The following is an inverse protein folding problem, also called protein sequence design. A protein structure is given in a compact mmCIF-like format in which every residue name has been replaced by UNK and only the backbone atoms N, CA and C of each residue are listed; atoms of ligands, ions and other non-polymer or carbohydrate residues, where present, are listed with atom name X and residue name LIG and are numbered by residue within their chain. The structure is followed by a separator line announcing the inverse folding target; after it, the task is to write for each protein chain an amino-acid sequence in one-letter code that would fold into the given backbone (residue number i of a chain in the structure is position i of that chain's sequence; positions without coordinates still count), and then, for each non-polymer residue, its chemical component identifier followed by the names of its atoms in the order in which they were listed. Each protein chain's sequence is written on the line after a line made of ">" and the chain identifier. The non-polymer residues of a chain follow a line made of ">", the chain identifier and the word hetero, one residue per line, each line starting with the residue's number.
data_IF_157034795696
#
_entry.id   IF_157034795696
#
_cell.length_a   1.000
_cell.length_b   1.000
_cell.length_c   1.000
_cell.angle_alpha   90.00
_cell.angle_beta   90.00
_cell.angle_gamma   90.00
#
_symmetry.space_group_name_H-M   'P 1'
#
loop_
_entity.id
_entity.type
_entity.pdbx_description
1 polymer ?
#
# COMPACT_ATOMS: atom_id res chain seq x y z
N UNK A 1 6.39 -6.05 -56.01
CA UNK A 1 5.52 -4.98 -56.27
C UNK A 1 4.82 -4.70 -55.00
N UNK A 2 4.71 -3.72 -54.45
CA UNK A 2 5.96 -3.37 -54.51
C UNK A 2 6.24 -2.27 -52.99
N UNK A 3 8.06 -2.39 -52.57
CA UNK A 3 8.48 -1.56 -51.11
C UNK A 3 7.33 -0.08 -51.68
N UNK A 4 7.38 0.59 -50.63
CA UNK A 4 7.65 2.12 -50.55
C UNK A 4 8.10 2.63 -48.80
N UNK A 5 9.45 2.85 -49.28
CA UNK A 5 9.95 3.38 -47.79
C UNK A 5 9.61 5.27 -47.90
N UNK A 6 9.67 5.66 -46.68
CA UNK A 6 9.80 7.13 -46.27
C UNK A 6 10.57 6.77 -45.29
N UNK A 7 11.85 7.72 -45.58
CA UNK A 7 12.86 8.33 -45.26
C UNK A 7 12.54 9.29 -44.08
N UNK A 8 12.39 9.37 -42.76
CA UNK A 8 12.04 10.40 -42.25
C UNK A 8 13.73 10.83 -41.38
N UNK A 9 14.33 11.58 -41.72
CA UNK A 9 15.77 12.11 -41.01
C UNK A 9 15.35 12.92 -39.81
N UNK A 10 15.78 12.34 -38.79
CA UNK A 10 15.26 12.88 -37.58
C UNK A 10 17.22 13.33 -36.73
N UNK A 11 17.61 14.99 -36.31
CA UNK A 11 19.11 15.26 -35.71
C UNK A 11 18.61 14.82 -34.70
N UNK A 12 19.81 14.23 -34.36
CA UNK A 12 20.08 13.92 -32.07
C UNK A 12 20.22 15.61 -32.03
N UNK A 13 19.28 16.14 -31.19
CA UNK A 13 20.38 16.92 -30.21
C UNK A 13 20.64 16.94 -29.42
N UNK A 14 22.20 17.04 -28.74
CA UNK A 14 22.85 16.79 -27.67
C UNK A 14 22.31 17.73 -26.52
N UNK A 15 22.26 17.19 -25.23
CA UNK A 15 21.88 18.12 -24.28
C UNK A 15 22.97 17.66 -23.33
N UNK A 16 24.58 18.74 -23.36
CA UNK A 16 25.12 18.35 -22.04
C UNK A 16 25.19 19.97 -22.06
N UNK A 17 25.19 20.58 -20.09
CA UNK A 17 25.44 21.36 -19.68
C UNK A 17 25.55 22.89 -19.55
N UNK A 18 24.90 23.33 -18.14
CA UNK A 18 25.17 24.68 -17.60
C UNK A 18 24.96 25.96 -18.09
N UNK A 19 25.01 26.80 -17.03
CA UNK A 19 25.03 26.93 -15.66
C UNK A 19 23.99 28.26 -15.71
N UNK A 20 23.19 28.28 -14.26
CA UNK A 20 22.56 29.17 -13.61
C UNK A 20 23.18 30.49 -13.57
N UNK A 21 22.73 31.76 -13.29
CA UNK A 21 23.02 32.39 -12.56
C UNK A 21 22.00 33.52 -12.36
N UNK A 22 21.98 34.34 -10.81
CA UNK A 22 22.37 34.88 -9.71
C UNK A 22 20.95 36.23 -9.52
N UNK A 23 20.36 36.13 -8.67
CA UNK A 23 19.92 37.57 -8.77
C UNK A 23 20.66 37.58 -6.97
N UNK A 24 21.22 38.50 -6.75
CA UNK A 24 21.17 39.02 -5.07
C UNK A 24 21.01 40.00 -4.86
N UNK A 25 20.25 41.06 -4.59
CA UNK A 25 20.12 42.89 -3.85
C UNK A 25 21.13 42.88 -3.01
N UNK A 26 21.66 43.66 -2.95
CA UNK A 26 22.74 44.45 -2.05
C UNK A 26 22.06 44.81 -1.02
N UNK A 27 21.97 44.82 0.38
CA UNK A 27 22.17 46.19 1.35
C UNK A 27 23.38 45.99 2.11
N UNK A 28 24.00 47.56 2.38
CA UNK A 28 24.59 47.85 3.52
C UNK A 28 25.68 47.80 4.30
N UNK A 29 26.52 48.03 4.46
CA UNK A 29 28.18 48.23 5.15
C UNK A 29 28.41 48.86 6.29
N UNK A 30 28.32 47.94 7.54
CA UNK A 30 28.24 48.54 8.77
C UNK A 30 29.61 48.17 9.29
N UNK A 31 30.50 48.59 10.40
CA UNK A 31 32.12 48.41 10.54
C UNK A 31 32.53 47.51 11.26
N UNK A 32 33.96 47.41 11.23
CA UNK A 32 35.09 46.37 12.09
C UNK A 32 35.14 46.50 13.16
N UNK A 33 34.64 45.66 13.86
CA UNK A 33 35.27 45.63 15.40
C UNK A 33 35.04 44.05 15.98
N UNK A 34 36.26 43.37 15.89
CA UNK A 34 35.94 41.79 16.15
C UNK A 34 36.58 40.58 16.10
N UNK A 35 37.87 41.14 15.18
CA UNK A 35 38.82 40.31 14.87
C UNK A 35 39.39 39.09 15.56
N UNK A 36 39.54 39.69 17.37
CA UNK A 36 40.47 38.98 18.13
C UNK A 36 40.15 38.00 19.30
N UNK A 37 38.58 38.11 19.33
CA UNK A 37 37.90 37.16 19.73
C UNK A 37 36.94 35.69 19.33
N UNK A 38 37.21 36.49 18.37
CA UNK A 38 36.91 35.22 17.43
C UNK A 38 37.76 33.62 17.47
N UNK A 39 39.17 33.91 16.98
CA UNK A 39 39.97 33.14 17.04
C UNK A 39 40.46 32.06 18.10
N UNK A 40 40.01 32.48 19.40
CA UNK A 40 39.64 32.06 20.73
C UNK A 40 38.76 31.04 20.65
N UNK A 41 37.72 31.37 20.01
CA UNK A 41 36.17 30.43 19.95
C UNK A 41 36.42 29.62 18.98
N UNK A 42 36.95 29.69 17.78
CA UNK A 42 37.87 28.94 16.34
C UNK A 42 37.88 28.08 17.17
N UNK A 43 39.10 27.89 17.86
CA UNK A 43 40.33 26.69 18.27
C UNK A 43 39.49 25.89 19.48
N UNK A 44 38.74 26.63 20.00
CA UNK A 44 37.70 25.58 21.23
C UNK A 44 37.15 24.68 20.55
N UNK A 45 36.28 25.62 19.67
CA UNK A 45 35.20 24.99 18.78
C UNK A 45 35.51 23.51 17.39
N UNK A 46 36.80 23.52 17.09
CA UNK A 46 37.76 23.14 16.28
C UNK A 46 38.44 21.29 16.89
N UNK A 47 38.07 21.53 18.26
CA UNK A 47 38.64 20.57 19.15
C UNK A 47 37.44 19.82 19.38
N UNK A 48 35.85 20.36 19.57
CA UNK A 48 34.62 19.52 20.21
C UNK A 48 34.18 19.03 18.48
N UNK A 49 34.66 19.31 17.14
CA UNK A 49 34.42 18.42 16.05
C UNK A 49 35.48 18.00 15.13
N UNK A 50 36.06 16.88 16.17
CA UNK A 50 37.22 15.97 16.01
C UNK A 50 35.62 15.09 14.86
N UNK A 51 35.95 14.57 13.83
CA UNK A 51 34.45 13.93 13.20
C UNK A 51 34.48 12.57 14.15
N UNK A 52 34.03 11.88 14.98
CA UNK A 52 33.33 10.65 15.66
C UNK A 52 33.55 10.09 14.43
N UNK A 53 34.25 9.09 14.46
CA UNK A 53 34.04 7.82 13.59
C UNK A 53 32.77 6.96 14.10
N UNK A 54 31.77 7.12 13.80
CA UNK A 54 30.87 6.45 13.47
C UNK A 54 31.17 5.63 13.01
N UNK A 55 31.50 4.41 13.76
CA UNK A 55 31.54 2.90 13.46
C UNK A 55 30.24 2.37 12.78
N UNK A 56 30.99 2.09 11.60
CA UNK A 56 29.77 1.59 10.77
C UNK A 56 29.48 0.61 11.15
N UNK A 57 28.05 0.37 12.04
CA UNK A 57 27.18 -0.49 12.43
C UNK A 57 26.24 -1.47 11.38
N UNK A 58 26.55 -2.84 11.65
CA UNK A 58 26.19 -3.54 10.53
C UNK A 58 24.80 -3.76 10.41
N UNK A 59 24.65 -3.89 9.18
CA UNK A 59 22.96 -3.81 8.69
C UNK A 59 22.45 -5.31 8.50
N UNK A 60 21.36 -5.71 9.14
CA UNK A 60 20.67 -6.88 9.02
C UNK A 60 19.26 -6.76 7.80
N UNK A 61 19.65 -7.68 6.63
CA UNK A 61 18.94 -7.86 5.86
C UNK A 61 18.36 -8.99 5.72
N UNK A 62 17.31 -9.33 4.70
CA UNK A 62 16.44 -9.96 4.33
C UNK A 62 16.38 -9.92 2.99
N UNK A 63 17.17 -11.56 2.03
CA UNK A 63 16.78 -11.84 0.75
C UNK A 63 15.24 -12.09 0.75
N UNK A 64 14.70 -11.20 -0.16
CA UNK A 64 13.44 -11.56 -0.76
C UNK A 64 13.48 -12.17 -1.93
N UNK A 65 13.07 -13.40 -1.77
CA UNK A 65 12.78 -14.08 -2.99
C UNK A 65 11.71 -14.50 -3.90
N UNK A 66 11.54 -14.80 -5.15
CA UNK A 66 10.79 -15.12 -6.10
C UNK A 66 10.56 -16.84 -6.55
N UNK A 67 10.04 -17.29 -5.93
CA UNK A 67 10.11 -18.60 -6.10
C UNK A 67 9.18 -19.08 -7.24
N UNK A 68 9.82 -20.11 -8.24
CA UNK A 68 9.00 -20.20 -9.44
C UNK A 68 7.66 -20.63 -9.50
N UNK A 69 6.48 -20.50 -10.13
CA UNK A 69 4.98 -21.14 -10.19
C UNK A 69 5.09 -22.57 -10.38
N UNK A 70 5.94 -23.33 -10.78
CA UNK A 70 6.22 -24.43 -10.45
C UNK A 70 6.86 -25.24 -9.17
N UNK A 71 7.08 -24.27 -8.20
CA UNK A 71 7.34 -24.41 -7.26
C UNK A 71 5.99 -24.31 -6.15
N UNK A 72 5.39 -23.24 -6.75
CA UNK A 72 3.87 -22.71 -5.63
C UNK A 72 3.08 -24.04 -6.44
N UNK A 73 1.97 -24.09 -5.16
CA UNK A 73 0.74 -24.67 -5.15
C UNK A 73 -0.05 -24.00 -6.13
N UNK A 74 -1.12 -24.62 -7.09
CA UNK A 74 -1.82 -23.93 -7.92
C UNK A 74 -2.39 -22.84 -7.55
N UNK A 75 -2.78 -21.70 -7.80
CA UNK A 75 -3.69 -20.62 -7.64
C UNK A 75 -3.85 -19.62 -8.30
N UNK A 76 -4.95 -18.99 -8.69
CA UNK A 76 -5.95 -17.80 -9.21
C UNK A 76 -4.96 -16.56 -8.97
N UNK A 77 -4.73 -16.26 -7.56
CA UNK A 77 -4.01 -15.40 -7.63
C UNK A 77 -2.66 -15.26 -6.37
N UNK A 78 -1.70 -15.16 -7.35
CA UNK A 78 -0.31 -15.43 -7.33
C UNK A 78 0.53 -14.35 -7.39
N UNK A 79 1.29 -13.23 -6.52
CA UNK A 79 1.92 -12.05 -6.67
C UNK A 79 3.53 -13.07 -6.93
N UNK A 80 3.96 -13.66 -6.91
CA UNK A 80 5.29 -14.51 -7.51
C UNK A 80 5.15 -15.15 -8.30
N UNK A 81 6.22 -16.37 -8.62
CA UNK A 81 5.56 -17.55 -9.48
C UNK A 81 6.19 -17.09 -11.15
N UNK A 82 6.35 -16.02 -11.36
CA UNK A 82 6.69 -15.29 -12.59
C UNK A 82 7.75 -14.41 -12.83
N UNK A 83 7.46 -13.70 -13.68
CA UNK A 83 8.77 -12.51 -13.64
C UNK A 83 8.17 -11.38 -13.05
N UNK A 84 8.92 -10.83 -12.42
CA UNK A 84 8.41 -9.84 -11.33
C UNK A 84 9.54 -8.74 -10.94
N UNK A 85 9.23 -7.68 -10.60
CA UNK A 85 9.95 -6.65 -10.42
C UNK A 85 10.44 -6.86 -8.56
N UNK A 86 10.14 -7.68 -8.09
CA UNK A 86 10.23 -7.82 -6.88
C UNK A 86 11.10 -9.13 -6.55
N UNK A 87 12.50 -8.92 -5.76
CA UNK A 87 12.67 -10.18 -5.19
C UNK A 87 13.88 -10.78 -6.64
N UNK A 88 14.74 -11.63 -5.87
CA UNK A 88 15.58 -12.39 -6.55
C UNK A 88 14.95 -13.77 -7.10
N UNK A 89 15.19 -14.20 -8.19
CA UNK A 89 14.89 -15.65 -8.94
C UNK A 89 15.67 -16.26 -7.64
N UNK A 90 15.10 -17.51 -7.69
CA UNK A 90 15.86 -18.94 -6.56
C UNK A 90 17.12 -19.44 -6.89
N UNK A 91 17.00 -18.89 -8.31
CA UNK A 91 18.95 -19.55 -8.64
C UNK A 91 19.81 -18.27 -8.26
N UNK A 92 19.50 -17.27 -7.95
CA UNK A 92 20.35 -15.96 -7.56
C UNK A 92 20.28 -16.08 -6.12
N UNK A 93 20.02 -16.98 -5.24
CA UNK A 93 20.47 -17.17 -4.14
C UNK A 93 21.54 -17.38 -3.22
N UNK A 94 22.25 -18.25 -4.17
CA UNK A 94 23.97 -18.56 -3.76
C UNK A 94 24.58 -17.24 -4.28
N UNK A 95 24.46 -17.18 -5.70
CA UNK A 95 25.15 -15.92 -5.89
C UNK A 95 25.00 -14.62 -4.82
N UNK A 96 23.40 -14.49 -4.26
CA UNK A 96 23.86 -13.10 -3.16
C UNK A 96 24.09 -13.21 -1.73
N UNK A 97 23.94 -14.95 -1.31
CA UNK A 97 24.79 -15.18 -0.35
C UNK A 97 26.20 -14.53 -0.49
N UNK A 98 27.05 -15.11 -1.63
CA UNK A 98 28.28 -14.93 -1.40
C UNK A 98 28.66 -13.76 -1.98
N UNK A 99 28.05 -12.55 -2.40
CA UNK A 99 28.36 -11.54 -2.29
C UNK A 99 28.48 -10.63 -1.29
N UNK A 100 27.30 -11.02 -0.55
CA UNK A 100 26.98 -10.52 1.02
C UNK A 100 28.32 -11.18 1.96
N UNK A 101 28.67 -12.49 1.82
CA UNK A 101 30.24 -12.79 2.25
C UNK A 101 31.49 -12.08 1.85
N UNK A 102 31.92 -11.49 0.92
CA UNK A 102 32.86 -11.27 0.00
C UNK A 102 32.65 -9.72 0.50
N UNK A 103 31.71 -9.12 -0.54
CA UNK A 103 31.95 -7.51 -0.44
C UNK A 103 30.92 -7.02 0.77
N UNK A 104 30.11 -7.41 1.32
CA UNK A 104 29.24 -7.11 2.82
C UNK A 104 30.15 -7.49 3.88
N UNK A 105 30.70 -8.23 4.36
CA UNK A 105 31.69 -8.69 4.98
C UNK A 105 31.68 -7.28 5.97
N UNK A 106 31.57 -7.51 7.49
CA UNK A 106 31.39 -6.80 8.57
C UNK A 106 30.48 -5.16 8.52
N UNK A 107 29.56 -5.59 7.16
CA UNK A 107 28.98 -4.38 7.27
C UNK A 107 27.43 -5.04 7.18
N UNK A 108 27.32 -5.81 5.99
CA UNK A 108 25.81 -6.91 6.09
C UNK A 108 25.73 -8.08 6.57
N UNK A 109 25.13 -8.18 7.26
CA UNK A 109 24.30 -9.73 8.55
C UNK A 109 23.22 -9.77 7.22
N UNK A 110 23.28 -10.93 6.48
CA UNK A 110 21.89 -11.72 6.36
C UNK A 110 21.11 -12.35 7.25
N UNK A 111 20.08 -11.80 8.18
CA UNK A 111 19.19 -12.43 8.77
C UNK A 111 18.21 -13.48 8.98
N UNK A 112 18.01 -13.42 7.08
CA UNK A 112 17.12 -14.39 6.64
C UNK A 112 16.64 -14.51 5.23
N UNK A 113 15.00 -14.14 5.59
CA UNK A 113 14.52 -14.54 4.07
C UNK A 113 12.99 -13.89 3.85
N UNK A 114 12.50 -13.10 2.53
CA UNK A 114 11.59 -12.59 2.83
C UNK A 114 10.71 -13.25 1.42
N UNK A 115 9.74 -13.55 1.65
CA UNK A 115 8.39 -14.18 0.81
C UNK A 115 7.47 -13.54 0.18
N UNK A 116 6.25 -12.89 -0.71
CA UNK A 116 5.53 -12.15 -0.59
C UNK A 116 4.65 -12.83 -2.31
N UNK A 117 3.96 -14.32 -1.86
CA UNK A 117 3.51 -14.42 -3.32
C UNK A 117 1.87 -14.53 -3.51
N UNK A 118 1.31 -14.22 -2.04
CA UNK A 118 -0.01 -14.64 -2.21
C UNK A 118 -0.75 -12.88 -1.81
N UNK A 119 -2.03 -12.44 -2.51
CA UNK A 119 -2.94 -11.50 -2.01
C UNK A 119 -4.33 -11.38 -2.11
N UNK A 120 -4.66 -10.92 -1.30
CA UNK A 120 -6.25 -11.47 -0.78
C UNK A 120 -6.32 -12.85 -1.00
N UNK A 121 -5.56 -13.47 -0.34
CA UNK A 121 -5.96 -15.13 -0.68
C UNK A 121 -7.20 -15.71 0.73
N UNK A 122 -7.96 -15.97 0.33
CA UNK A 122 -9.34 -16.56 1.13
C UNK A 122 -8.89 -17.90 1.47
N UNK A 123 -7.79 -18.49 1.37
CA UNK A 123 -8.16 -19.97 1.68
C UNK A 123 -7.14 -20.40 2.84
N UNK A 124 -7.29 -20.42 3.83
CA UNK A 124 -6.41 -21.39 4.67
C UNK A 124 -5.56 -22.05 4.82
N UNK A 125 -5.73 -23.26 4.29
CA UNK A 125 -5.20 -24.31 4.08
C UNK A 125 -4.22 -24.32 2.31
N UNK A 126 -4.49 -23.48 1.24
CA UNK A 126 -3.26 -23.09 0.45
C UNK A 126 -2.75 -21.71 1.35
N UNK A 127 -2.47 -21.03 2.37
CA UNK A 127 -2.21 -20.18 2.77
C UNK A 127 -1.15 -20.60 3.71
N UNK A 128 -0.90 -21.62 4.18
CA UNK A 128 -0.46 -22.72 5.27
C UNK A 128 0.62 -23.27 4.54
N UNK A 129 -0.30 -24.09 3.37
CA UNK A 129 0.91 -24.67 2.37
C UNK A 129 1.62 -23.43 1.91
N UNK A 130 1.81 -22.43 1.46
CA UNK A 130 2.45 -21.91 1.19
C UNK A 130 3.79 -21.78 2.54
N UNK A 131 3.36 -21.24 3.38
CA UNK A 131 4.30 -20.86 4.32
C UNK A 131 5.16 -22.35 4.64
N UNK A 132 4.48 -23.02 4.81
CA UNK A 132 5.23 -24.75 4.50
C UNK A 132 6.61 -24.63 4.12
N UNK A 133 5.82 -24.04 2.29
CA UNK A 133 6.78 -24.26 1.17
C UNK A 133 8.42 -23.25 1.46
N UNK A 134 7.77 -21.92 1.99
CA UNK A 134 9.06 -20.93 2.31
C UNK A 134 10.05 -21.86 3.31
N UNK A 135 9.31 -22.40 4.43
CA UNK A 135 10.16 -23.00 5.39
C UNK A 135 10.97 -24.19 5.61
N UNK A 136 10.71 -24.73 4.26
CA UNK A 136 11.13 -26.06 3.70
C UNK A 136 12.36 -25.24 2.98
N UNK A 137 11.97 -24.00 2.19
CA UNK A 137 13.09 -23.66 1.23
C UNK A 137 14.47 -23.28 2.08
N UNK A 138 13.65 -22.18 2.91
CA UNK A 138 15.19 -21.57 4.10
C UNK A 138 15.91 -22.74 4.44
N UNK A 139 14.83 -23.67 4.69
CA UNK A 139 15.72 -25.15 5.88
C UNK A 139 16.87 -25.68 4.92
N UNK A 140 16.83 -25.92 3.55
CA UNK A 140 17.05 -26.69 2.48
C UNK A 140 18.56 -24.99 2.42
N UNK A 141 18.32 -23.59 2.41
CA UNK A 141 19.29 -22.99 1.94
C UNK A 141 20.30 -22.79 3.59
N UNK A 142 19.83 -23.00 4.89
CA UNK A 142 20.57 -22.78 5.60
C UNK A 142 21.14 -23.99 5.91
N UNK A 143 20.87 -25.47 5.50
CA UNK A 143 21.95 -26.47 5.79
C UNK A 143 23.40 -26.44 4.52
N UNK A 144 22.53 -26.16 3.27
CA UNK A 144 23.45 -26.06 2.05
C UNK A 144 24.70 -24.57 2.19
N UNK A 145 24.45 -23.85 2.63
CA UNK A 145 25.32 -22.52 3.18
C UNK A 145 25.21 -22.25 4.48
N UNK A 146 24.94 -23.21 5.34
CA UNK A 146 25.52 -23.35 7.10
C UNK A 146 25.09 -21.30 7.23
N UNK A 147 24.32 -20.79 7.31
CA UNK A 147 23.65 -19.79 7.23
C UNK A 147 22.81 -19.55 8.83
N UNK A 148 22.54 -19.21 9.89
CA UNK A 148 21.87 -18.80 10.73
C UNK A 148 20.86 -17.48 9.92
N UNK A 149 19.21 -18.19 10.30
CA UNK A 149 18.51 -17.67 9.77
C UNK A 149 17.77 -17.24 11.14
N UNK A 150 17.75 -16.02 11.02
CA UNK A 150 16.90 -15.46 12.83
C UNK A 150 15.37 -14.91 12.17
N UNK A 151 14.93 -14.38 10.90
CA UNK A 151 13.85 -14.15 10.37
C UNK A 151 12.88 -14.78 8.95
N UNK A 152 12.02 -15.94 9.03
CA UNK A 152 11.67 -15.59 7.74
C UNK A 152 10.20 -15.33 7.46
N UNK A 153 9.87 -14.14 6.69
CA UNK A 153 9.17 -13.09 6.43
C UNK A 153 8.46 -13.85 5.88
N UNK A 154 7.18 -14.37 5.80
CA UNK A 154 6.51 -14.87 4.56
C UNK A 154 5.26 -13.84 4.18
N UNK A 155 5.73 -12.55 4.03
CA UNK A 155 4.95 -11.75 3.81
C UNK A 155 3.44 -11.49 4.35
N UNK A 156 2.60 -11.41 3.39
CA UNK A 156 1.17 -11.18 3.96
C UNK A 156 0.04 -11.66 2.72
N UNK A 157 -0.91 -10.96 2.43
CA UNK A 157 -1.65 -11.59 1.49
C UNK A 157 -3.08 -12.61 1.99
N UNK A 158 -3.59 -12.37 3.74
CA UNK A 158 -4.39 -13.04 4.15
C UNK A 158 -5.45 -11.95 3.63
N UNK A 159 -6.68 -12.74 2.85
CA UNK A 159 -7.85 -12.13 2.28
C UNK A 159 -8.96 -11.86 3.63
N UNK A 160 -9.48 -10.44 2.61
CA UNK A 160 -10.42 -9.87 3.52
C UNK A 160 -11.88 -10.02 2.54
N UNK A 161 -13.00 -10.55 2.68
CA UNK A 161 -14.09 -10.79 1.92
C UNK A 161 -15.04 -9.25 2.31
N UNK A 162 -15.43 -8.79 0.70
CA UNK A 162 -16.18 -7.53 0.81
C UNK A 162 -17.42 -7.78 0.06
N UNK A 163 -17.90 -9.05 0.02
CA UNK A 163 -19.26 -9.66 -0.47
C UNK A 163 -20.02 -10.41 0.29
N UNK A 164 -19.71 -10.54 1.68
CA UNK A 164 -20.71 -10.96 2.22
C UNK A 164 -20.02 -12.73 2.82
N UNK A 165 -19.17 -13.53 1.71
CA UNK A 165 -18.69 -14.23 1.88
C UNK A 165 -18.24 -14.72 2.88
N UNK A 166 -17.99 -15.76 3.94
CA UNK A 166 -17.29 -15.98 4.62
C UNK A 166 -15.98 -15.23 4.54
N UNK A 167 -15.53 -15.05 5.82
CA UNK A 167 -13.71 -14.70 5.94
C UNK A 167 -12.66 -15.69 5.66
N UNK A 168 -11.15 -15.54 5.99
CA UNK A 168 -10.41 -16.12 6.17
C UNK A 168 -10.59 -17.28 7.68
N UNK A 169 -10.20 -18.51 7.47
CA UNK A 169 -10.49 -19.60 8.26
C UNK A 169 -9.13 -19.19 9.66
N UNK A 170 -9.20 -18.95 10.21
CA UNK A 170 -7.80 -18.77 11.41
C UNK A 170 -8.13 -19.52 12.55
N UNK A 171 -8.73 -20.06 12.42
CA UNK A 171 -8.49 -21.59 13.18
C UNK A 171 -8.34 -23.09 12.54
N UNK A 172 -8.64 -22.96 11.54
CA UNK A 172 -8.13 -24.08 10.52
C UNK A 172 -6.40 -23.66 10.12
N UNK A 173 -6.07 -22.65 9.41
CA UNK A 173 -4.98 -21.61 9.56
C UNK A 173 -4.08 -22.13 10.57
N UNK A 174 -4.45 -21.66 11.66
CA UNK A 174 -3.75 -21.75 13.36
C UNK A 174 -3.24 -23.09 13.50
N UNK A 175 -4.54 -24.47 13.32
CA UNK A 175 -4.32 -25.59 13.59
C UNK A 175 -2.92 -26.51 12.55
N UNK A 176 -3.34 -25.62 11.46
CA UNK A 176 -2.49 -26.08 10.27
C UNK A 176 -0.55 -25.96 10.34
N UNK A 177 -0.35 -24.64 10.95
CA UNK A 177 0.31 -23.87 11.47
C UNK A 177 0.97 -24.40 12.58
N UNK A 178 0.19 -24.55 13.58
CA UNK A 178 0.71 -25.51 15.01
C UNK A 178 1.54 -26.95 14.69
N UNK A 179 0.90 -27.76 12.69
CA UNK A 179 1.20 -29.06 12.91
C UNK A 179 2.44 -28.87 12.05
N UNK A 180 3.22 -27.87 11.69
CA UNK A 180 4.51 -27.76 10.72
C UNK A 180 5.55 -27.52 11.37
N UNK A 181 6.22 -28.64 11.30
CA UNK A 181 7.28 -28.84 11.70
C UNK A 181 8.78 -28.30 11.04
N UNK A 182 8.24 -27.87 10.05
CA UNK A 182 9.01 -26.29 9.49
C UNK A 182 9.43 -25.57 10.03
N UNK A 183 8.28 -24.97 10.76
CA UNK A 183 7.88 -23.95 11.85
C UNK A 183 8.24 -24.27 13.20
N UNK A 184 8.20 -25.70 13.63
CA UNK A 184 8.89 -26.07 15.05
C UNK A 184 10.58 -26.27 14.94
N UNK A 185 11.13 -26.17 13.47
CA UNK A 185 12.14 -26.45 13.73
C UNK A 185 13.56 -24.81 13.54
N UNK A 186 12.28 -24.39 12.96
CA UNK A 186 12.93 -22.69 12.73
C UNK A 186 12.87 -21.83 14.40
N UNK A 187 11.84 -22.27 14.63
CA UNK A 187 11.78 -21.85 16.41
C UNK A 187 12.66 -22.33 17.57
N UNK A 188 13.05 -23.89 17.30
CA UNK A 188 13.81 -24.74 18.20
C UNK A 188 15.36 -23.97 17.70
N UNK A 189 15.62 -23.26 16.75
CA UNK A 189 17.05 -22.71 16.39
C UNK A 189 16.98 -21.50 16.42
N UNK A 190 15.99 -20.73 17.42
CA UNK A 190 15.96 -19.25 17.70
C UNK A 190 15.47 -18.63 16.47
N UNK A 191 14.89 -19.08 15.32
CA UNK A 191 14.49 -18.10 13.98
C UNK A 191 13.23 -17.67 14.31
N UNK A 192 12.59 -16.93 13.85
CA UNK A 192 10.78 -16.19 13.99
C UNK A 192 9.93 -16.22 12.65
N UNK A 193 9.26 -16.35 12.66
CA UNK A 193 8.34 -16.46 11.48
C UNK A 193 7.26 -14.69 11.53
N UNK A 194 7.66 -14.05 10.45
CA UNK A 194 7.19 -12.70 10.43
C UNK A 194 6.11 -12.87 9.58
N UNK A 195 5.11 -11.85 9.31
CA UNK A 195 3.72 -11.78 8.90
C UNK A 195 3.83 -10.39 8.66
N UNK A 196 3.06 -9.50 7.07
CA UNK A 196 3.16 -8.69 7.11
C UNK A 196 1.51 -8.24 5.87
N UNK A 197 0.79 -8.00 7.34
CA UNK A 197 -0.83 -8.29 7.03
C UNK A 197 -1.52 -7.28 7.54
N UNK A 198 -1.45 -6.13 6.05
CA UNK A 198 -1.83 -4.60 6.10
C UNK A 198 -3.15 -4.83 5.78
N UNK A 199 -3.47 -5.42 4.90
CA UNK A 199 -5.29 -4.85 4.70
C UNK A 199 -6.33 -5.85 5.44
N UNK A 200 -5.77 -6.90 6.09
CA UNK A 200 -6.43 -8.07 7.09
C UNK A 200 -6.28 -6.91 8.76
N UNK A 201 -5.55 -6.42 8.90
CA UNK A 201 -5.46 -5.55 10.39
C UNK A 201 -6.34 -3.71 10.41
N UNK A 202 -6.33 -3.38 9.26
CA UNK A 202 -6.79 -2.02 8.85
C UNK A 202 -8.54 -2.04 7.85
N UNK A 203 -8.75 -2.87 7.10
CA UNK A 203 -9.47 -3.04 6.21
C UNK A 203 -11.04 -2.45 6.82
N UNK A 204 -11.28 -3.05 8.11
CA UNK A 204 -12.56 -2.99 8.79
C UNK A 204 -12.71 -1.60 9.79
N UNK A 205 -11.65 -1.38 9.95
CA UNK A 205 -11.20 0.21 10.69
C UNK A 205 -11.37 1.20 9.99
N UNK A 206 -12.13 1.27 8.65
CA UNK A 206 -11.98 2.57 8.07
C UNK A 206 -13.45 2.39 7.67
N UNK A 207 -14.32 3.71 7.25
CA UNK A 207 -14.93 4.00 6.50
C UNK A 207 -14.84 5.20 5.63
N UNK A 208 -15.78 5.02 4.38
CA UNK A 208 -15.63 6.08 3.59
C UNK A 208 -17.83 6.64 3.49
N UNK A 209 -17.99 7.92 3.58
CA UNK A 209 -19.10 7.92 3.81
C UNK A 209 -19.49 9.44 2.80
N UNK A 210 -20.09 9.35 2.09
CA UNK A 210 -20.47 10.11 0.90
C UNK A 210 -21.81 10.56 0.46
N UNK A 211 -22.44 11.71 0.48
CA UNK A 211 -23.74 12.44 0.48
C UNK A 211 -24.28 12.06 -1.08
N UNK A 212 -25.52 11.35 -1.35
CA UNK A 212 -26.31 11.35 -2.47
C UNK A 212 -26.39 12.81 -3.11
N UNK A 213 -25.96 13.11 -3.65
CA UNK A 213 -26.40 14.33 -4.76
C UNK A 213 -27.34 14.17 -5.49
N UNK A 214 -27.57 13.41 -6.54
CA UNK A 214 -28.87 12.86 -7.23
C UNK A 214 -29.04 11.40 -7.73
N UNK A 215 -30.19 11.15 -7.90
CA UNK A 215 -30.64 10.37 -8.48
C UNK A 215 -31.65 10.33 -9.58
N UNK A 216 -31.22 9.66 -11.12
CA UNK A 216 -31.88 9.94 -11.73
C UNK A 216 -31.83 8.10 -12.49
N UNK A 217 -32.88 8.04 -13.72
CA UNK A 217 -32.94 7.06 -14.56
C UNK A 217 -32.27 7.61 -15.79
N UNK A 218 -31.43 6.53 -16.42
CA UNK A 218 -31.02 6.48 -17.55
C UNK A 218 -31.32 5.34 -18.35
N UNK A 219 -31.89 4.86 -18.97
CA UNK A 219 -31.99 3.69 -20.23
C UNK A 219 -33.05 2.69 -18.64
N UNK A 220 -33.55 2.88 -18.65
CA UNK A 220 -34.44 1.90 -17.28
C UNK A 220 -33.42 1.35 -16.19
N UNK A 221 -32.32 1.70 -16.12
CA UNK A 221 -31.11 2.08 -15.25
C UNK A 221 -31.21 3.23 -14.18
N UNK A 222 -31.43 2.82 -12.32
CA UNK A 222 -31.25 3.59 -11.36
C UNK A 222 -29.37 4.18 -11.12
N UNK A 223 -29.21 5.51 -10.96
CA UNK A 223 -28.00 5.73 -10.68
C UNK A 223 -28.65 6.51 -9.30
N UNK A 224 -27.61 6.43 -8.09
CA UNK A 224 -27.12 7.47 -7.17
C UNK A 224 -25.77 7.88 -7.37
N UNK A 225 -25.77 9.17 -7.64
CA UNK A 225 -24.61 9.95 -7.88
C UNK A 225 -23.85 10.12 -6.34
N UNK A 226 -23.22 10.49 -5.94
CA UNK A 226 -22.30 10.89 -4.89
C UNK A 226 -21.57 11.94 -4.81
N UNK A 227 -21.46 12.59 -3.60
CA UNK A 227 -20.79 13.80 -3.44
C UNK A 227 -19.26 13.25 -3.46
N UNK A 228 -18.49 12.75 -4.06
CA UNK A 228 -17.24 12.10 -4.05
C UNK A 228 -17.46 10.88 -5.08
N UNK A 229 -15.86 9.80 -4.69
CA UNK A 229 -15.69 8.72 -5.80
C UNK A 229 -14.81 7.73 -5.80
N UNK A 230 -14.21 7.62 -6.90
CA UNK A 230 -12.86 6.97 -6.88
C UNK A 230 -11.57 7.79 -6.72
N UNK A 231 -12.04 8.70 -6.44
CA UNK A 231 -10.64 9.75 -6.10
C UNK A 231 -10.26 9.79 -4.72
N UNK A 232 -11.45 9.16 -3.83
CA UNK A 232 -11.56 9.19 -2.92
C UNK A 232 -11.41 8.04 -1.68
N UNK A 233 -12.25 6.88 -2.53
CA UNK A 233 -12.11 5.33 -2.45
C UNK A 233 -12.32 4.24 -3.86
N UNK A 234 -11.18 4.45 -4.49
CA UNK A 234 -10.85 3.82 -5.07
C UNK A 234 -10.38 2.49 -5.65
N UNK A 235 -10.51 1.56 -4.76
CA UNK A 235 -10.37 0.12 -4.52
C UNK A 235 -11.30 -0.33 -5.12
N UNK A 236 -12.77 -0.57 -4.95
CA UNK A 236 -14.12 -1.17 -5.62
C UNK A 236 -13.13 -0.82 -7.15
N UNK A 237 -13.46 -0.14 -7.76
CA UNK A 237 -13.04 0.15 -9.43
C UNK A 237 -11.60 -0.25 -9.95
N UNK A 238 -10.58 -0.36 -8.80
CA UNK A 238 -9.13 -0.65 -8.89
C UNK A 238 -9.77 -2.29 -8.92
N UNK A 239 -10.23 -3.10 -8.54
CA UNK A 239 -10.45 -4.23 -8.50
C UNK A 239 -11.32 -4.98 -9.22
N UNK A 240 -12.75 -4.22 -9.47
CA UNK A 240 -13.32 -4.51 -9.96
C UNK A 240 -14.87 -5.14 -9.09
N UNK A 241 -14.84 -4.83 -8.28
CA UNK A 241 -15.71 -5.58 -7.40
C UNK A 241 -16.80 -4.24 -6.82
N UNK A 242 -18.02 -5.15 -6.13
CA UNK A 242 -19.11 -4.07 -5.41
C UNK A 242 -18.58 -3.76 -4.16
N UNK A 243 -18.48 -2.90 -3.57
CA UNK A 243 -17.91 -2.51 -1.88
C UNK A 243 -19.17 -2.47 -1.25
N UNK A 244 -18.86 -2.96 -0.13
CA UNK A 244 -20.09 -3.18 1.36
C UNK A 244 -20.24 -1.66 1.97
N UNK A 245 -21.72 -1.47 1.78
CA UNK A 245 -22.45 -0.50 2.19
C UNK A 245 -23.38 -0.40 2.84
N UNK A 246 -23.89 0.77 3.67
CA UNK A 246 -24.76 1.08 4.60
C UNK A 246 -25.57 2.68 4.03
N UNK A 247 -26.78 2.57 4.33
CA UNK A 247 -27.40 3.62 3.71
C UNK A 247 -28.01 4.30 5.12
N UNK A 248 -27.46 5.45 5.43
CA UNK A 248 -27.58 6.44 6.27
C UNK A 248 -28.84 7.19 6.00
N UNK A 249 -30.12 7.00 6.78
CA UNK A 249 -31.11 8.02 6.12
C UNK A 249 -31.26 9.30 7.08
N UNK A 250 -31.13 9.88 6.37
CA UNK A 250 -31.35 11.75 6.84
C UNK A 250 -32.64 12.50 6.62
N UNK A 251 -33.33 12.99 7.71
CA UNK A 251 -34.55 14.01 7.16
C UNK A 251 -34.12 14.96 7.09
N UNK A 252 -33.00 15.36 6.98
CA UNK A 252 -32.72 16.92 6.20
C UNK A 252 -32.97 17.03 5.07
N UNK A 253 -34.54 17.77 4.59
CA UNK A 253 -34.76 18.36 3.31
C UNK A 253 -35.05 19.77 3.25
N UNK A 254 -34.20 20.30 3.06
CA UNK A 254 -34.61 22.17 3.74
C UNK A 254 -35.55 22.25 2.19
N UNK A 255 -36.04 21.71 1.13
CA UNK A 255 -36.22 22.30 -0.60
C UNK A 255 -37.57 22.05 -0.22
N UNK A 256 -38.57 22.93 -1.08
CA UNK A 256 -40.02 23.24 -1.22
C UNK A 256 -40.27 21.59 -2.36
N UNK A 257 -39.54 21.62 -2.98
CA UNK A 257 -40.09 20.44 -3.74
C UNK A 257 -39.86 18.83 -3.46
N UNK A 258 -40.40 18.12 -4.38
CA UNK A 258 -40.48 16.62 -3.91
C UNK A 258 -38.94 16.44 -3.74
N UNK A 259 -37.91 16.13 -2.90
CA UNK A 259 -36.63 15.25 -2.55
C UNK A 259 -36.84 14.00 -3.80
N UNK A 260 -35.88 13.87 -4.63
CA UNK A 260 -35.52 13.01 -5.49
C UNK A 260 -35.55 11.23 -5.04
N UNK A 261 -35.38 10.38 -5.51
CA UNK A 261 -35.30 9.09 -4.31
C UNK A 261 -36.18 8.15 -5.12
N UNK A 262 -35.60 6.73 -4.97
CA UNK A 262 -35.95 5.43 -5.38
C UNK A 262 -36.24 4.83 -4.17
N UNK A 263 -37.38 3.93 -4.47
CA UNK A 263 -37.40 2.62 -4.17
C UNK A 263 -37.98 1.36 -4.79
N UNK A 264 -37.31 0.44 -3.88
CA UNK A 264 -37.55 -1.30 -4.03
C UNK A 264 -37.38 -1.48 -5.33
N UNK A 265 -36.41 -0.58 -5.98
CA UNK A 265 -35.45 -1.15 -7.59
C UNK A 265 -33.63 -1.60 -6.96
N UNK A 266 -33.09 -1.66 -8.09
CA UNK A 266 -32.06 -2.03 -7.85
C UNK A 266 -31.16 -0.57 -8.42
N UNK A 267 -29.96 -0.35 -7.98
CA UNK A 267 -29.60 0.94 -8.35
C UNK A 267 -27.90 1.06 -8.50
N UNK A 268 -27.42 1.59 -9.24
CA UNK A 268 -26.04 1.83 -9.44
C UNK A 268 -25.36 3.22 -8.81
N UNK A 269 -24.36 2.92 -7.41
CA UNK A 269 -23.84 3.78 -6.91
C UNK A 269 -22.87 4.23 -7.69
N UNK A 270 -22.80 5.61 -7.75
CA UNK A 270 -21.65 6.08 -8.53
C UNK A 270 -21.12 7.74 -7.92
N UNK A 271 -19.83 7.65 -8.45
CA UNK A 271 -19.26 9.22 -8.22
C UNK A 271 -19.60 10.13 -8.84
N UNK A 272 -19.09 11.84 -8.56
CA UNK A 272 -19.51 13.10 -9.11
C UNK A 272 -18.38 12.85 -10.36
N UNK A 273 -17.36 12.31 -10.70
CA UNK A 273 -16.60 12.11 -11.49
C UNK A 273 -16.99 11.85 -13.42
N UNK A 274 -16.42 12.70 -14.05
CA UNK A 274 -16.58 12.86 -15.48
C UNK A 274 -16.26 11.23 -16.20
N UNK A 275 -16.17 10.01 -15.71
CA UNK A 275 -15.25 8.57 -16.19
C UNK A 275 -16.54 7.65 -15.94
N UNK A 276 -16.72 6.49 -16.75
CA UNK A 276 -17.56 5.89 -16.83
C UNK A 276 -17.20 4.60 -15.76
N UNK A 277 -16.31 4.80 -15.26
CA UNK A 277 -15.51 3.98 -14.60
C UNK A 277 -15.66 4.29 -12.90
N UNK A 278 -16.30 5.41 -12.73
CA UNK A 278 -16.57 5.87 -11.18
C UNK A 278 -17.57 5.74 -10.55
N UNK A 279 -17.82 4.26 -10.70
CA UNK A 279 -18.41 3.21 -9.71
C UNK A 279 -18.12 2.90 -8.03
N UNK A 280 -18.55 2.74 -7.70
CA UNK A 280 -18.13 2.11 -6.03
C UNK A 280 -19.32 0.47 -6.46
N UNK A 281 -20.59 0.51 -6.16
CA UNK A 281 -21.35 -0.61 -6.11
C UNK A 281 -22.39 -0.59 -7.56
N UNK A 282 -22.17 -1.60 -8.06
CA UNK A 282 -22.85 -2.39 -9.34
C UNK A 282 -24.11 -2.65 -8.98
N UNK A 283 -25.61 -2.45 -9.39
CA UNK A 283 -26.79 -3.47 -9.27
C UNK A 283 -27.18 -3.43 -7.68
N UNK A 284 -27.28 -2.58 -7.09
CA UNK A 284 -27.69 -2.48 -5.46
C UNK A 284 -28.83 -2.34 -5.05
N UNK A 285 -29.21 -3.44 -4.57
CA UNK A 285 -30.63 -3.85 -4.44
C UNK A 285 -31.06 -2.50 -3.13
N UNK A 286 -32.00 -1.48 -2.68
CA UNK A 286 -32.14 -0.45 -1.85
C UNK A 286 -33.96 -0.52 -1.97
N UNK A 287 -34.12 -0.60 -0.91
CA UNK A 287 -35.58 -0.52 0.15
C UNK A 287 -35.51 1.22 0.00
N UNK A 288 -34.94 1.89 0.26
CA UNK A 288 -35.78 3.16 0.20
C UNK A 288 -33.85 4.52 0.11
N UNK A 289 -33.34 5.06 -1.24
CA UNK A 289 -32.34 5.94 -1.23
C UNK A 289 -33.41 7.23 -1.91
N UNK A 290 -32.73 8.28 -1.08
CA UNK A 290 -32.95 9.68 -1.38
C UNK A 290 -32.04 10.64 -1.38
N UNK A 291 -31.71 11.92 -2.40
CA UNK A 291 -30.60 12.58 -2.55
C UNK A 291 -30.63 13.23 -0.94
N UNK A 292 -29.69 13.45 -0.33
CA UNK A 292 -28.81 13.99 0.84
C UNK A 292 -28.77 12.72 1.90
N UNK A 293 -29.03 11.26 1.37
CA UNK A 293 -29.12 10.36 2.46
C UNK A 293 -27.35 10.19 1.99
N UNK A 294 -26.39 9.36 3.19
CA UNK A 294 -25.29 9.35 3.39
C UNK A 294 -25.00 7.86 3.06
N UNK A 295 -24.81 7.00 1.70
CA UNK A 295 -23.89 6.07 1.37
C UNK A 295 -22.35 6.22 2.61
N UNK A 296 -22.47 4.99 3.48
CA UNK A 296 -21.06 4.81 4.09
C UNK A 296 -21.03 3.34 3.64
N UNK A 297 -19.70 3.61 3.17
CA UNK A 297 -19.27 1.96 2.68
C UNK A 297 -18.46 1.89 3.86
N UNK A 298 -18.03 0.78 3.88
CA UNK A 298 -17.60 -0.56 5.16
C UNK A 298 -16.43 -1.27 4.25
N UNK A 299 -15.58 -0.95 4.67
CA UNK A 299 -13.80 -1.93 4.98
C UNK A 299 -13.50 -0.76 4.12
N UNK A 300 -13.47 0.31 4.73
CA UNK A 300 -12.73 1.31 3.71
C UNK A 300 -10.79 1.82 4.29
N UNK A 301 -11.06 1.19 5.19
CA UNK A 301 -9.29 1.29 5.79
C UNK A 301 -8.33 1.01 5.14
N UNK A 302 -8.30 -0.18 4.29
CA UNK A 302 -7.48 -0.40 3.45
C UNK A 302 -7.37 0.24 1.93
N UNK A 303 -5.95 0.85 1.64
CA UNK A 303 -6.13 1.00 0.25
C UNK A 303 -7.03 1.83 -0.69
N UNK A 304 -8.50 2.02 0.28
CA UNK A 304 -9.41 3.17 -0.30
C UNK A 304 -8.81 4.40 -0.64
N UNK A 305 -8.23 4.98 0.63
CA UNK A 305 -7.87 6.19 0.03
C UNK A 305 -6.23 6.10 -0.73
N UNK A 306 -5.39 5.22 0.02
CA UNK A 306 -3.88 5.31 -0.07
C UNK A 306 -4.17 5.26 -1.84
N UNK A 307 -4.61 4.66 -2.73
CA UNK A 307 -4.33 4.24 -4.04
C UNK A 307 -5.26 5.33 -5.12
N UNK A 308 -6.10 5.87 -4.16
CA UNK A 308 -6.49 6.75 -4.90
C UNK A 308 -5.93 8.08 -5.55
N UNK A 309 -6.56 8.50 -6.68
CA UNK A 309 -6.33 9.86 -7.31
C UNK A 309 -6.93 10.76 -7.00
N UNK A 310 -6.71 11.65 -5.85
CA UNK A 310 -7.20 12.26 -4.48
C UNK A 310 -7.33 14.43 -5.55
N UNK A 311 -6.21 14.31 -6.29
CA UNK A 311 -6.30 16.10 -7.11
C UNK A 311 -7.49 15.56 -8.53
N UNK A 312 -7.66 14.40 -8.65
CA UNK A 312 -8.22 14.48 -10.02
C UNK A 312 -9.56 15.07 -10.48
N UNK A 313 -9.55 16.19 -11.08
CA UNK A 313 -10.26 17.01 -10.94
C UNK A 313 -10.76 18.09 -10.45
N UNK A 314 -9.75 18.57 -9.09
CA UNK A 314 -9.37 19.45 -8.50
C UNK A 314 -10.91 19.29 -7.03
N UNK A 315 -11.79 17.90 -7.03
CA UNK A 315 -12.12 17.78 -5.90
C UNK A 315 -11.45 18.45 -4.57
N UNK A 316 -12.51 18.78 -3.70
CA UNK A 316 -12.02 19.00 -1.99
C UNK A 316 -11.90 17.35 -1.72
N UNK A 317 -10.86 17.37 -1.01
CA UNK A 317 -10.52 16.11 -0.23
C UNK A 317 -11.39 15.99 1.03
N UNK A 318 -11.76 14.81 1.55
CA UNK A 318 -12.86 14.31 2.44
C UNK A 318 -12.04 14.80 3.80
N UNK A 319 -12.88 15.06 4.64
CA UNK A 319 -12.44 15.13 6.20
C UNK A 319 -12.36 14.00 6.75
N UNK A 320 -10.74 14.10 7.59
CA UNK A 320 -11.20 12.46 8.27
C UNK A 320 -10.81 12.94 10.00
N UNK A 321 -11.82 11.62 10.34
CA UNK A 321 -12.44 11.43 11.51
C UNK A 321 -12.07 10.31 12.10
N UNK A 322 -11.15 10.59 13.49
CA UNK A 322 -10.73 8.75 13.99
C UNK A 322 -11.68 9.22 15.22
N UNK A 323 -12.22 7.87 15.15
CA UNK A 323 -13.30 7.68 16.12
C UNK A 323 -12.48 6.89 17.49
N UNK A 324 -12.70 7.50 18.97
CA UNK A 324 -12.03 7.02 20.00
C UNK A 324 -12.73 5.85 20.34
N UNK A 325 -12.65 5.30 21.62
CA UNK A 325 -12.94 4.00 22.21
C UNK A 325 -14.41 4.44 22.85
N UNK A 326 -14.25 5.81 23.47
CA UNK A 326 -15.84 6.63 23.88
C UNK A 326 -16.82 7.40 23.15
N UNK A 327 -16.34 6.70 21.58
CA UNK A 327 -17.08 7.31 20.24
C UNK A 327 -17.10 9.03 20.37
N UNK A 328 -16.04 9.85 20.96
CA UNK A 328 -15.52 10.78 20.47
C UNK A 328 -14.54 10.77 19.00
N UNK A 329 -14.77 12.32 18.80
CA UNK A 329 -14.17 12.27 17.05
C UNK A 329 -12.61 12.82 17.61
N UNK A 330 -11.51 12.70 16.70
CA UNK A 330 -10.90 14.20 16.43
C UNK A 330 -10.93 14.06 14.96
N UNK A 331 -10.97 15.71 14.50
CA UNK A 331 -10.69 15.75 12.98
C UNK A 331 -9.09 15.86 13.11
N UNK A 332 -8.64 15.47 11.80
CA UNK A 332 -7.56 15.78 11.95
C UNK A 332 -6.92 16.13 10.70
N UNK A 333 -7.40 17.13 10.03
CA UNK A 333 -7.08 17.67 8.72
C UNK A 333 -5.65 18.19 8.91
N UNK A 334 -4.82 18.44 9.71
CA UNK A 334 -3.50 18.91 9.58
C UNK A 334 -2.57 17.68 9.66
N UNK A 335 -2.89 16.42 10.42
CA UNK A 335 -1.93 15.65 10.94
C UNK A 335 -2.02 14.33 9.91
N UNK A 336 -2.62 14.07 8.84
CA UNK A 336 -2.31 13.34 7.93
C UNK A 336 -1.39 13.79 6.65
N UNK A 337 -1.54 14.88 6.36
CA UNK A 337 -0.36 15.44 5.52
C UNK A 337 1.05 15.49 5.98
N UNK A 338 1.31 15.63 7.17
CA UNK A 338 2.70 14.99 7.88
C UNK A 338 3.21 13.80 7.71
N UNK A 339 2.79 12.77 7.58
CA UNK A 339 3.19 11.36 7.87
C UNK A 339 3.46 11.00 6.14
N UNK A 340 3.13 11.71 5.37
CA UNK A 340 3.41 11.31 3.63
C UNK A 340 4.73 12.33 3.21
N UNK A 341 5.40 12.81 3.98
CA UNK A 341 6.56 13.92 3.50
C UNK A 341 7.74 13.07 3.93
#
# INVERSE_FOLDING_TARGET
>A
MDQEQAQGSRQKQDWEQKPEQRYTQEYGKEPIQGQQKQQKQDQEQKQEHAPQQKQAQEVHVLLRINLRSSTLPRTKIVMGGGPSPFGIDEEAVEEAIELIRVEGAGIVRLSGFHFHSLSNNMDARLHAEMIELYLQKVEQWQQQYGLPVEVVNAGGGFGVTYDGSPGFDWSLFSSLMEQSKARERLASRGGQLYFESGRLLVADHGYYAAEVTDIKTSHDQHFAVLRGGTHHNRLPASWGHNHPFRIMATDRWKHSFARPEVRDRRVHIVGELCTPKDRMHSDAEVALLRVGDIVLFEKSGAYCWTISHHDFLGHPHPAFHYLTEDNNHVNTDEAFQSASR
#
